data_IF_719859918586
#
_entry.id   IF_719859918586
#
_cell.length_a   1.000
_cell.length_b   1.000
_cell.length_c   1.000
_cell.angle_alpha   90.00
_cell.angle_beta   90.00
_cell.angle_gamma   90.00
#
_symmetry.space_group_name_H-M   'P 1'
#
loop_
_entity.id
_entity.type
_entity.pdbx_description
1 polymer ?
#
# COMPACT_ATOMS: atom_id res chain seq x y z
N UNK A 1 -4.96 2.15 1.95
CA UNK A 1 -5.59 2.53 0.82
C UNK A 1 -5.59 3.25 -0.45
N UNK A 2 -4.73 4.42 0.09
CA UNK A 2 -3.83 5.37 -0.77
C UNK A 2 -3.13 4.52 -1.56
N UNK A 3 -1.81 3.48 -0.98
CA UNK A 3 -0.95 3.08 -1.78
C UNK A 3 -1.82 2.39 -2.72
N UNK A 4 -2.87 1.32 -2.82
CA UNK A 4 -3.55 0.52 -3.55
C UNK A 4 -4.36 1.18 -4.92
N UNK A 5 -4.73 2.57 -4.31
CA UNK A 5 -5.48 3.32 -5.76
C UNK A 5 -4.12 3.95 -6.48
N UNK A 6 -3.07 4.12 -5.50
CA UNK A 6 -2.14 4.66 -6.68
C UNK A 6 -1.41 3.49 -7.47
N UNK A 7 -1.70 2.26 -7.35
CA UNK A 7 -0.96 1.25 -8.01
C UNK A 7 -2.03 0.76 -9.10
N UNK A 8 -2.97 1.25 -9.41
CA UNK A 8 -4.18 1.11 -9.59
C UNK A 8 -3.99 1.56 -11.21
N UNK A 9 -2.70 2.13 -11.27
CA UNK A 9 -2.19 2.76 -12.44
C UNK A 9 -1.48 1.45 -13.71
N UNK A 10 -1.15 0.96 -12.95
CA UNK A 10 0.28 -0.10 -13.48
C UNK A 10 -0.80 -1.52 -14.20
N UNK A 11 -2.40 -1.31 -13.55
CA UNK A 11 -3.07 -2.34 -14.31
C UNK A 11 -3.69 -1.63 -15.61
N UNK A 12 -3.73 -0.23 -15.61
CA UNK A 12 -4.63 0.47 -16.84
C UNK A 12 -5.78 0.97 -16.11
N UNK A 13 -5.99 0.91 -14.81
CA UNK A 13 -7.52 1.31 -14.41
C UNK A 13 -7.25 3.18 -14.39
N UNK A 14 -8.71 3.34 -14.92
CA UNK A 14 -9.40 4.85 -15.42
C UNK A 14 -8.80 5.88 -13.79
N UNK A 15 -9.35 5.20 -12.44
CA UNK A 15 -8.96 5.38 -11.33
C UNK A 15 -9.05 4.19 -10.60
N UNK A 16 -8.85 4.31 -9.17
CA UNK A 16 -9.65 3.41 -8.18
C UNK A 16 -9.63 4.07 -6.87
N UNK A 17 -10.55 4.06 -6.13
CA UNK A 17 -11.31 4.21 -5.38
C UNK A 17 -11.69 3.39 -3.80
N UNK A 18 -11.79 3.73 -2.68
CA UNK A 18 -12.45 3.50 -1.54
C UNK A 18 -13.79 4.09 -1.01
N UNK A 19 -14.26 3.69 -0.31
CA UNK A 19 -15.55 3.93 0.36
C UNK A 19 -14.63 5.27 1.56
N UNK A 20 -15.77 5.84 1.93
CA UNK A 20 -15.77 7.12 2.91
C UNK A 20 -15.53 6.16 4.43
N UNK A 21 -14.37 6.09 5.52
CA UNK A 21 -14.39 4.93 6.25
C UNK A 21 -14.13 5.74 7.28
N UNK A 22 -14.64 5.03 9.00
CA UNK A 22 -13.41 5.88 9.48
C UNK A 22 -11.95 5.85 9.78
N UNK A 23 -11.14 5.40 9.27
CA UNK A 23 -9.97 5.45 8.89
C UNK A 23 -9.68 6.68 7.80
N UNK A 24 -10.68 7.05 6.82
CA UNK A 24 -10.42 8.62 6.09
C UNK A 24 -11.10 9.46 7.22
N UNK A 25 -11.88 9.34 7.86
CA UNK A 25 -12.23 10.43 9.51
C UNK A 25 -11.04 10.81 10.22
N UNK A 26 -10.17 9.45 10.75
CA UNK A 26 -9.31 9.97 11.50
C UNK A 26 -8.26 10.56 10.94
N UNK A 27 -8.08 9.85 9.33
CA UNK A 27 -7.38 11.26 8.76
C UNK A 27 -7.13 12.17 8.10
N UNK A 28 -8.35 12.76 8.06
CA UNK A 28 -8.78 14.29 8.00
C UNK A 28 -8.37 14.59 8.99
N UNK A 29 -8.58 14.39 10.72
CA UNK A 29 -8.61 15.38 11.60
C UNK A 29 -7.03 15.04 12.05
N UNK A 30 -6.24 14.24 12.25
CA UNK A 30 -4.81 13.99 11.84
C UNK A 30 -4.09 15.24 11.11
N UNK A 31 -5.23 15.51 10.25
CA UNK A 31 -4.18 16.57 9.22
C UNK A 31 -4.79 17.77 8.91
N UNK A 32 -5.69 18.29 10.24
CA UNK A 32 -6.26 19.72 10.39
C UNK A 32 -7.13 19.80 9.57
N UNK A 33 -8.03 18.61 8.70
CA UNK A 33 -9.25 18.77 7.81
C UNK A 33 -10.38 18.97 8.54
N UNK A 34 -10.73 19.64 9.70
CA UNK A 34 -11.93 19.32 10.84
C UNK A 34 -13.15 19.62 9.89
N UNK A 35 -13.04 21.30 9.04
CA UNK A 35 -14.03 21.38 7.89
C UNK A 35 -14.43 20.66 7.06
N UNK A 36 -13.86 20.08 6.65
CA UNK A 36 -14.24 18.92 5.91
C UNK A 36 -14.88 17.60 6.45
N UNK A 37 -14.58 17.67 7.54
CA UNK A 37 -15.07 15.92 8.40
C UNK A 37 -16.44 16.83 8.71
N UNK A 38 -16.38 18.21 9.15
CA UNK A 38 -18.00 18.79 8.99
C UNK A 38 -18.43 18.59 8.01
N UNK A 39 -18.35 19.26 7.01
CA UNK A 39 -19.21 19.23 6.19
C UNK A 39 -19.41 17.67 5.68
N UNK A 40 -18.84 16.46 5.50
CA UNK A 40 -19.05 15.13 5.33
C UNK A 40 -20.12 14.82 5.68
N UNK A 41 -19.69 15.23 7.28
CA UNK A 41 -20.89 14.51 8.36
C UNK A 41 -22.66 15.30 8.30
N UNK A 42 -22.60 16.67 7.66
CA UNK A 42 -23.75 17.34 7.32
C UNK A 42 -24.19 16.26 6.29
N UNK A 43 -23.85 16.36 5.45
CA UNK A 43 -24.75 15.23 3.99
C UNK A 43 -24.80 13.70 4.58
N UNK A 44 -24.13 13.20 5.66
CA UNK A 44 -25.05 12.30 6.43
C UNK A 44 -26.41 12.46 7.40
N UNK A 45 -26.79 13.55 8.11
CA UNK A 45 -27.70 13.83 8.74
C UNK A 45 -29.02 14.21 8.33
N UNK A 46 -28.66 15.13 6.82
CA UNK A 46 -29.67 15.86 5.75
C UNK A 46 -30.34 14.36 4.63
N UNK A 47 -29.59 13.39 4.77
CA UNK A 47 -30.43 12.45 3.51
C UNK A 47 -29.83 10.75 3.90
N UNK A 48 -29.45 10.35 4.78
CA UNK A 48 -28.66 9.06 4.89
C UNK A 48 -27.71 8.35 4.00
N UNK A 49 -27.10 9.90 3.56
CA UNK A 49 -26.05 9.52 2.33
C UNK A 49 -25.10 9.25 3.06
N UNK A 50 -24.29 8.08 2.37
CA UNK A 50 -23.09 7.09 2.94
C UNK A 50 -22.62 7.11 1.72
N UNK A 51 -21.20 7.43 2.10
CA UNK A 51 -19.91 7.66 0.84
C UNK A 51 -19.46 6.08 0.18
N UNK A 52 -20.35 5.45 0.41
CA UNK A 52 -19.90 4.08 -0.03
C UNK A 52 -20.90 3.80 -1.45
N UNK A 53 -20.57 2.62 -2.11
CA UNK A 53 -21.60 1.53 -2.72
C UNK A 53 -23.03 1.96 -2.71
N UNK A 54 -24.05 1.86 -3.29
CA UNK A 54 -25.70 1.54 -3.22
C UNK A 54 -25.75 0.11 -2.66
N UNK A 55 -26.48 -0.32 -1.93
CA UNK A 55 -26.96 -1.95 -1.54
C UNK A 55 -27.55 -2.35 -3.36
N UNK A 56 -26.95 -3.87 -3.35
CA UNK A 56 -26.95 -4.53 -4.93
C UNK A 56 -26.19 -3.55 -5.99
N UNK A 57 -25.38 -2.59 -5.74
CA UNK A 57 -24.80 -2.23 -6.98
C UNK A 57 -24.23 -3.17 -7.60
N UNK A 58 -24.44 -3.46 -9.00
CA UNK A 58 -23.54 -4.63 -9.96
C UNK A 58 -22.33 -3.62 -10.38
N UNK A 59 -21.22 -4.84 -10.37
CA UNK A 59 -19.68 -4.47 -10.87
C UNK A 59 -19.89 -5.48 -12.09
N UNK A 60 -18.82 -5.04 -13.32
CA UNK A 60 -19.01 -5.72 -14.42
C UNK A 60 -18.45 -6.56 -14.15
N UNK A 61 -17.23 -6.97 -13.13
CA UNK A 61 -16.48 -8.18 -13.14
C UNK A 61 -16.36 -8.06 -11.06
N UNK A 62 -15.73 -9.18 -10.64
CA UNK A 62 -15.66 -9.30 -8.99
C UNK A 62 -14.41 -9.59 -8.98
N UNK A 63 -13.32 -9.28 -8.48
CA UNK A 63 -12.04 -9.60 -7.85
C UNK A 63 -11.75 -9.87 -6.32
N UNK A 64 -12.14 -11.26 -5.72
CA UNK A 64 -12.06 -11.28 -4.67
C UNK A 64 -10.12 -11.51 -3.88
N UNK A 65 -10.13 -11.03 -2.65
CA UNK A 65 -8.56 -10.91 -2.43
C UNK A 65 -8.90 -11.50 -0.60
N UNK A 66 -8.82 -12.44 -0.43
CA UNK A 66 -8.60 -12.78 1.47
C UNK A 66 -7.72 -12.21 1.66
N UNK A 67 -7.71 -11.16 2.44
CA UNK A 67 -6.32 -10.71 3.35
C UNK A 67 -5.72 -11.20 4.45
N UNK A 68 -6.65 -12.97 4.99
CA UNK A 68 -5.84 -13.39 6.17
C UNK A 68 -4.68 -14.47 5.45
N UNK A 69 -4.83 -14.73 4.64
CA UNK A 69 -4.16 -15.54 3.35
C UNK A 69 -3.24 -14.76 2.55
N UNK A 70 -3.59 -13.73 1.92
CA UNK A 70 -1.93 -12.79 1.48
C UNK A 70 -1.19 -13.00 2.06
N UNK A 71 0.02 -12.73 1.33
CA UNK A 71 1.21 -12.69 1.97
C UNK A 71 2.29 -11.69 1.18
N UNK A 72 3.59 -11.13 2.01
CA UNK A 72 4.03 -10.82 1.17
C UNK A 72 4.63 -10.93 -0.28
N UNK A 73 4.63 -10.24 -1.39
CA UNK A 73 4.75 -10.44 -2.96
C UNK A 73 6.33 -9.18 -3.48
N UNK A 74 6.77 -9.60 -3.97
CA UNK A 74 7.61 -8.82 -4.77
C UNK A 74 7.73 -8.79 -6.46
N UNK A 75 7.68 -7.86 -7.09
CA UNK A 75 6.69 -7.67 -8.21
C UNK A 75 7.94 -7.48 -9.32
N UNK A 76 8.29 -7.88 -10.47
CA UNK A 76 9.81 -7.61 -10.82
C UNK A 76 10.05 -8.54 -12.02
N UNK A 77 11.12 -8.67 -12.79
CA UNK A 77 12.11 -7.99 -12.62
C UNK A 77 12.16 -5.96 -13.42
N UNK A 78 10.96 -6.66 -14.76
CA UNK A 78 11.11 -5.71 -16.01
C UNK A 78 9.58 -5.25 -16.00
N UNK A 79 8.24 -5.53 -14.99
CA UNK A 79 7.05 -5.43 -15.17
C UNK A 79 6.72 -5.80 -14.16
N UNK A 80 4.84 -4.53 -13.32
CA UNK A 80 5.05 -4.26 -12.00
C UNK A 80 4.01 -5.51 -11.99
N UNK A 81 3.58 -6.26 -13.12
CA UNK A 81 2.57 -7.18 -13.14
C UNK A 81 2.76 -8.83 -12.44
N UNK A 82 4.62 -8.69 -12.85
CA UNK A 82 4.83 -10.40 -12.40
C UNK A 82 5.05 -10.41 -11.11
N UNK A 83 4.17 -11.18 -10.20
CA UNK A 83 3.97 -10.90 -8.95
C UNK A 83 4.48 -12.50 -8.73
N UNK A 84 5.42 -11.95 -7.51
CA UNK A 84 6.24 -13.24 -6.98
C UNK A 84 5.72 -13.00 -5.66
N UNK A 85 5.64 -14.21 -4.87
CA UNK A 85 5.56 -14.55 -3.24
C UNK A 85 6.58 -14.58 -3.13
N UNK A 86 6.75 -13.85 -1.88
CA UNK A 86 8.40 -13.79 -0.87
C UNK A 86 8.74 -15.14 -0.66
N UNK A 87 7.95 -16.29 -0.49
CA UNK A 87 8.02 -17.54 -0.03
C UNK A 87 9.30 -17.82 -0.98
N UNK A 88 8.93 -17.96 -2.52
CA UNK A 88 9.21 -18.41 -3.75
C UNK A 88 9.63 -17.92 -4.29
N UNK A 89 9.79 -16.43 -4.08
CA UNK A 89 11.56 -15.44 -4.52
C UNK A 89 12.65 -15.97 -4.53
N UNK A 90 13.30 -16.56 -3.80
CA UNK A 90 14.55 -16.91 -3.40
C UNK A 90 14.60 -18.27 -4.68
N UNK A 91 13.83 -19.02 -5.35
CA UNK A 91 14.24 -20.20 -5.75
C UNK A 91 13.47 -19.92 -7.47
N UNK A 92 12.66 -18.67 -7.45
CA UNK A 92 12.40 -17.76 -8.62
C UNK A 92 13.84 -17.09 -9.36
N UNK A 93 14.69 -16.32 -8.06
CA UNK A 93 15.36 -15.80 -8.64
C UNK A 93 16.54 -17.00 -9.38
N UNK A 94 16.72 -18.35 -8.74
CA UNK A 94 18.18 -19.05 -9.00
C UNK A 94 17.95 -19.64 -10.78
N UNK A 95 15.91 -20.01 -10.86
CA UNK A 95 15.76 -20.75 -11.75
C UNK A 95 15.52 -19.71 -12.87
N UNK A 96 15.37 -18.14 -12.84
CA UNK A 96 15.15 -17.22 -14.01
C UNK A 96 16.71 -16.74 -14.25
N UNK A 97 17.57 -17.40 -13.60
CA UNK A 97 18.94 -16.59 -13.77
C UNK A 97 18.99 -14.97 -13.65
N UNK A 98 18.54 -14.29 -12.19
CA UNK A 98 18.13 -12.90 -12.53
C UNK A 98 19.38 -12.95 -11.01
N UNK A 99 19.92 -11.82 -11.38
CA UNK A 99 21.18 -10.88 -10.20
C UNK A 99 20.96 -10.93 -8.93
N UNK A 100 21.53 -11.65 -8.22
CA UNK A 100 21.56 -12.34 -7.34
C UNK A 100 22.24 -11.58 -5.75
N UNK A 101 22.79 -10.24 -6.22
CA UNK A 101 23.03 -8.81 -5.34
C UNK A 101 22.70 -7.87 -5.56
N UNK A 102 21.95 -7.28 -4.53
CA UNK A 102 21.22 -6.16 -4.18
C UNK A 102 22.15 -5.30 -4.30
N UNK A 103 22.24 -4.27 -5.19
CA UNK A 103 22.94 -3.40 -5.59
C UNK A 103 22.50 -2.47 -4.30
N UNK A 104 21.23 -1.46 -4.43
CA UNK A 104 20.37 -0.82 -3.56
C UNK A 104 19.40 -1.10 -2.66
N UNK A 105 19.37 -0.62 -1.64
CA UNK A 105 17.49 -0.62 -1.59
C UNK A 105 16.88 0.39 -1.37
N UNK A 106 15.90 0.93 -1.88
CA UNK A 106 15.02 2.11 -1.95
C UNK A 106 13.62 2.07 -1.29
N UNK A 107 13.45 2.84 -0.13
CA UNK A 107 12.27 3.38 0.35
C UNK A 107 12.01 4.51 0.02
N UNK A 108 10.11 4.58 0.06
CA UNK A 108 9.41 5.95 0.14
C UNK A 108 8.80 5.88 -1.45
N UNK A 109 9.05 6.89 -2.10
CA UNK A 109 8.60 7.46 -2.97
C UNK A 109 6.67 8.15 -2.82
N UNK A 110 6.27 8.77 -3.63
CA UNK A 110 4.33 8.32 -3.53
C UNK A 110 3.61 7.64 -3.37
N UNK A 111 4.21 6.16 -3.34
CA UNK A 111 3.32 5.32 -3.15
C UNK A 111 3.35 4.72 -1.95
N UNK A 112 4.49 4.68 -1.25
CA UNK A 112 4.96 3.99 0.56
C UNK A 112 5.62 4.92 1.03
N UNK A 113 5.59 6.66 1.04
CA UNK A 113 6.22 7.55 2.12
C UNK A 113 5.17 7.62 3.01
N UNK A 114 4.26 7.46 3.49
CA UNK A 114 3.47 7.68 4.50
C UNK A 114 4.41 7.78 5.77
N UNK A 115 3.46 8.13 7.13
CA UNK A 115 4.31 7.96 8.19
C UNK A 115 3.89 6.43 8.81
N UNK A 116 3.03 5.97 8.16
CA UNK A 116 2.64 4.32 8.52
C UNK A 116 4.15 3.61 8.04
N UNK A 117 4.51 3.44 6.79
CA UNK A 117 5.24 3.09 6.21
C UNK A 117 6.32 3.26 6.82
N UNK A 118 7.13 4.75 7.20
CA UNK A 118 8.35 4.98 7.35
C UNK A 118 8.28 4.54 8.86
N UNK A 119 7.30 4.79 9.77
CA UNK A 119 7.68 3.67 11.27
C UNK A 119 7.95 2.19 10.96
N UNK A 120 7.16 1.50 10.03
CA UNK A 120 7.05 -0.26 10.05
C UNK A 120 8.49 0.15 9.67
N UNK A 121 9.20 0.48 8.53
CA UNK A 121 10.68 0.84 8.38
C UNK A 121 11.84 0.97 9.90
N UNK A 122 11.48 1.60 10.61
CA UNK A 122 12.04 2.49 11.71
C UNK A 122 12.14 1.06 12.29
N UNK A 123 11.05 0.31 12.44
CA UNK A 123 10.64 -0.50 13.62
C UNK A 123 11.92 -1.94 12.79
N UNK A 124 11.55 -2.56 11.60
CA UNK A 124 12.60 -3.34 11.38
C UNK A 124 14.58 -2.86 11.02
N UNK A 125 14.53 -1.68 11.07
CA UNK A 125 15.83 -1.46 11.22
C UNK A 125 16.52 -1.25 12.93
N UNK A 126 15.37 -0.89 13.39
CA UNK A 126 15.57 -0.97 14.85
C UNK A 126 16.01 -2.19 15.78
N UNK A 127 15.05 -3.29 15.37
CA UNK A 127 15.52 -4.98 15.27
C UNK A 127 16.56 -5.27 14.87
N UNK A 128 17.51 -4.98 13.63
CA UNK A 128 18.39 -5.46 13.13
C UNK A 128 19.71 -4.81 13.92
N UNK A 129 19.44 -3.57 14.26
CA UNK A 129 20.21 -2.57 14.94
C UNK A 129 20.84 -3.54 16.12
N UNK A 130 19.34 -3.90 16.90
CA UNK A 130 19.30 -4.55 18.32
C UNK A 130 20.33 -5.97 18.27
N UNK A 131 19.97 -6.75 16.70
CA UNK A 131 20.62 -7.90 16.99
C UNK A 131 21.79 -7.79 16.18
N UNK A 132 22.67 -6.60 16.09
CA UNK A 132 24.13 -6.36 15.48
C UNK A 132 24.20 -6.05 14.12
N UNK A 133 22.94 -5.92 13.42
CA UNK A 133 23.14 -5.72 11.78
C UNK A 133 22.85 -4.64 11.63
N UNK A 134 23.58 -4.40 10.51
CA UNK A 134 23.13 -3.24 9.86
C UNK A 134 22.89 -3.67 7.76
N UNK A 135 22.13 -2.25 7.49
CA UNK A 135 22.18 -2.48 5.83
C UNK A 135 23.33 -3.09 5.21
N UNK A 136 23.41 -4.12 4.45
CA UNK A 136 24.22 -4.46 3.61
C UNK A 136 24.81 -4.44 2.56
N UNK A 137 23.54 -3.10 1.90
CA UNK A 137 23.25 -2.88 0.59
C UNK A 137 22.86 -0.85 0.96
N UNK A 138 23.67 0.26 0.32
CA UNK A 138 23.24 1.33 -0.02
C UNK A 138 21.62 1.30 0.64
N UNK A 139 21.46 2.44 1.61
CA UNK A 139 19.66 2.19 1.60
C UNK A 139 19.77 3.74 1.43
N UNK A 140 18.64 4.04 0.68
CA UNK A 140 18.05 5.15 0.40
C UNK A 140 16.64 5.56 0.96
N UNK A 141 16.13 6.56 1.22
CA UNK A 141 15.21 7.24 1.79
C UNK A 141 14.39 8.36 1.62
N UNK A 142 13.24 7.99 0.73
CA UNK A 142 12.49 9.14 0.22
C UNK A 142 11.00 9.79 0.54
N UNK A 143 11.33 10.75 1.83
CA UNK A 143 9.62 10.97 2.53
C UNK A 143 8.81 11.23 1.40
#
# INVERSE_FOLDING_TARGET
MATCCNMGAEVGATTSIFPYTKASERYLLQTRREAQHRAIESFRTWGDFDFRADQGAQYDEVIEINLSELEPHINGPFTPDLSTPLSSFGETVAQEDWPTTLSAGLIGSCTNSSYEDMTRVESLVTQAEKAGLRPKAPFYITP
#
